data_IF_745084279462
#
_entry.id   IF_745084279462
#
_cell.length_a   1.000
_cell.length_b   1.000
_cell.length_c   1.000
_cell.angle_alpha   90.00
_cell.angle_beta   90.00
_cell.angle_gamma   90.00
#
_symmetry.space_group_name_H-M   'P 1'
#
loop_
_entity.id
_entity.type
_entity.pdbx_description
1 polymer ?
#
# COMPACT_ATOMS: atom_id res chain seq x y z
N UNK A 1 22.50 15.15 -8.64
CA UNK A 1 21.90 14.71 -9.56
C UNK A 1 21.13 13.82 -8.37
N UNK A 2 21.12 14.60 -6.66
CA UNK A 2 20.47 13.93 -6.03
C UNK A 2 19.08 13.82 -5.61
N UNK A 3 18.29 14.54 -6.61
CA UNK A 3 16.37 15.07 -6.47
C UNK A 3 16.01 14.18 -7.48
N UNK A 4 16.42 13.57 -8.08
CA UNK A 4 15.77 12.35 -8.86
C UNK A 4 14.58 11.75 -8.52
N UNK A 5 13.43 11.67 -8.88
CA UNK A 5 12.31 11.14 -8.36
C UNK A 5 12.63 9.55 -8.64
N UNK A 6 11.53 9.03 -7.64
CA UNK A 6 11.70 7.78 -7.49
C UNK A 6 9.93 7.01 -7.15
N UNK A 7 9.90 5.81 -8.23
CA UNK A 7 8.79 5.07 -7.56
C UNK A 7 8.73 4.17 -6.75
N UNK A 8 7.75 4.55 -5.38
CA UNK A 8 7.70 3.74 -4.81
C UNK A 8 6.81 2.30 -4.48
N UNK A 9 6.79 1.38 -4.83
CA UNK A 9 5.88 0.45 -5.02
C UNK A 9 5.27 -0.34 -3.84
N UNK A 10 4.25 -0.01 -3.50
CA UNK A 10 3.61 -0.25 -2.15
C UNK A 10 3.01 -1.58 -2.32
N UNK A 11 3.03 -3.00 -2.26
CA UNK A 11 1.88 -3.98 -2.22
C UNK A 11 1.57 -4.51 -0.77
N UNK A 12 1.65 -3.50 0.21
CA UNK A 12 1.34 -3.66 1.81
C UNK A 12 0.07 -2.81 1.91
N UNK A 13 -0.16 -2.99 3.33
CA UNK A 13 -1.01 -1.95 3.29
C UNK A 13 -0.80 -0.40 3.10
N UNK A 14 0.21 0.44 2.55
CA UNK A 14 0.28 1.62 1.72
C UNK A 14 -0.34 1.19 0.24
N UNK A 15 -1.02 0.01 -0.67
CA UNK A 15 -1.80 0.47 -1.04
C UNK A 15 -3.03 1.30 -1.07
N UNK A 16 -3.75 1.45 0.44
CA UNK A 16 -4.94 1.86 0.40
C UNK A 16 -4.55 3.27 0.59
N UNK A 17 -4.82 4.78 -0.23
CA UNK A 17 -4.25 6.03 -0.09
C UNK A 17 -3.91 6.48 1.28
N UNK A 18 -5.84 6.75 1.74
CA UNK A 18 -5.79 7.26 2.82
C UNK A 18 -4.92 6.99 3.83
N UNK A 19 -4.34 5.87 4.20
CA UNK A 19 -3.45 4.94 5.19
C UNK A 19 -1.93 5.51 4.45
N UNK A 20 -1.16 5.65 3.25
CA UNK A 20 -0.10 6.11 2.63
C UNK A 20 -0.10 7.27 2.47
N UNK A 21 -1.00 8.35 2.54
CA UNK A 21 -1.15 10.06 3.20
C UNK A 21 0.00 10.23 4.54
N UNK A 22 -0.89 9.13 5.41
CA UNK A 22 -0.45 9.76 6.57
C UNK A 22 1.50 9.44 7.16
N UNK A 23 1.82 8.38 6.26
CA UNK A 23 2.96 8.49 5.52
C UNK A 23 3.94 9.52 5.23
N UNK A 24 3.26 10.61 4.16
CA UNK A 24 3.71 12.02 3.57
C UNK A 24 3.21 12.96 4.40
N UNK A 25 2.14 12.73 4.64
CA UNK A 25 2.03 14.24 5.73
C UNK A 25 1.90 14.31 7.07
N UNK A 26 2.14 13.11 7.42
CA UNK A 26 1.60 12.85 9.00
C UNK A 26 0.26 12.47 9.55
N UNK A 27 0.21 12.23 10.99
CA UNK A 27 -1.28 12.04 11.59
C UNK A 27 -1.25 10.36 11.46
N UNK A 28 -2.72 10.43 11.85
CA UNK A 28 -3.25 9.14 12.27
C UNK A 28 -4.33 8.58 11.39
N UNK A 29 -3.77 7.40 10.48
CA UNK A 29 -4.98 6.92 9.73
C UNK A 29 -6.57 6.42 9.96
N UNK A 30 -7.26 6.71 9.79
CA UNK A 30 -8.76 6.68 10.32
C UNK A 30 -9.00 5.23 10.78
N UNK A 31 -9.46 4.89 12.31
CA UNK A 31 -9.69 3.70 12.93
C UNK A 31 -7.99 3.11 13.45
N UNK A 32 -6.80 3.84 13.13
CA UNK A 32 -5.70 3.79 13.37
C UNK A 32 -5.15 3.76 14.62
N UNK A 33 -4.69 3.27 15.67
CA UNK A 33 -3.86 2.79 16.78
C UNK A 33 -2.06 4.24 16.38
N UNK A 34 -2.00 3.85 15.41
CA UNK A 34 -0.47 4.32 15.24
C UNK A 34 -0.35 5.88 14.79
N UNK A 35 0.57 6.99 14.88
CA UNK A 35 0.65 8.26 14.73
C UNK A 35 1.44 8.02 14.00
N UNK A 36 1.93 8.94 12.68
CA UNK A 36 2.91 8.83 11.69
C UNK A 36 3.36 10.30 11.97
N UNK A 37 4.69 10.67 11.75
CA UNK A 37 5.62 11.57 11.95
C UNK A 37 5.27 12.32 10.50
N UNK A 38 5.54 11.96 9.37
CA UNK A 38 5.40 12.65 8.08
C UNK A 38 6.56 12.36 7.24
N UNK A 39 6.75 13.02 6.13
CA UNK A 39 8.12 13.52 5.42
C UNK A 39 8.18 14.71 5.90
N UNK A 40 9.43 14.77 5.87
CA UNK A 40 9.66 16.81 5.56
C UNK A 40 9.64 17.04 4.85
N UNK A 41 8.85 16.65 3.36
CA UNK A 41 8.21 17.17 2.35
C UNK A 41 6.55 16.47 2.65
N UNK A 42 5.90 17.04 3.42
CA UNK A 42 4.38 16.66 3.03
C UNK A 42 3.68 16.85 2.25
N UNK A 43 4.20 17.46 1.38
CA UNK A 43 3.21 16.85 -0.13
C UNK A 43 3.21 15.59 -0.64
N UNK A 44 1.74 15.69 -0.85
CA UNK A 44 1.49 14.48 -1.94
C UNK A 44 2.26 13.85 -2.81
N UNK A 45 2.13 12.53 -2.78
CA UNK A 45 2.95 11.67 -3.95
C UNK A 45 2.72 12.76 -5.23
N UNK A 46 3.57 12.69 -6.21
CA UNK A 46 3.41 13.49 -7.68
C UNK A 46 2.55 12.62 -8.62
N UNK A 47 2.76 11.39 -8.67
CA UNK A 47 1.37 10.44 -9.42
C UNK A 47 1.32 9.07 -8.57
N UNK A 48 0.16 8.08 -8.72
CA UNK A 48 0.20 7.25 -8.65
C UNK A 48 -0.56 6.46 -9.38
N UNK A 49 0.08 4.89 -9.62
CA UNK A 49 -0.81 4.62 -10.86
C UNK A 49 -0.70 2.64 -10.51
N UNK A 50 -1.36 1.59 -10.46
CA UNK A 50 -1.76 0.67 -10.68
C UNK A 50 -0.05 -0.22 -10.97
N UNK A 51 0.25 -1.15 -10.27
CA UNK A 51 1.22 -2.19 -10.98
C UNK A 51 1.22 -3.26 -10.69
N UNK A 52 1.72 -4.70 -11.66
CA UNK A 52 1.78 -5.52 -11.26
C UNK A 52 3.44 -6.34 -11.28
N UNK A 53 4.17 -6.48 -10.29
CA UNK A 53 5.30 -7.32 -9.97
C UNK A 53 5.24 -8.89 -10.76
N UNK A 54 6.22 -8.94 -11.36
CA UNK A 54 6.45 -10.80 -11.03
C UNK A 54 6.89 -11.15 -9.79
N UNK A 55 6.00 -12.25 -9.17
CA UNK A 55 6.56 -12.72 -8.04
C UNK A 55 5.29 -12.65 -7.03
N UNK A 56 5.45 -12.80 -6.13
CA UNK A 56 4.33 -12.78 -5.05
C UNK A 56 4.33 -11.83 -3.68
N UNK A 57 3.27 -11.59 -3.22
CA UNK A 57 3.14 -11.79 -1.53
C UNK A 57 2.94 -12.57 -1.05
N UNK A 58 3.40 -12.80 0.15
CA UNK A 58 2.88 -13.94 1.47
C UNK A 58 2.48 -13.01 2.78
N UNK A 59 2.15 -14.19 3.69
CA UNK A 59 1.72 -13.89 5.02
C UNK A 59 2.53 -14.31 5.90
N UNK A 60 3.80 -13.68 6.91
CA UNK A 60 4.55 -14.54 7.72
C UNK A 60 4.84 -13.30 8.94
N UNK A 61 5.14 -13.62 10.29
CA UNK A 61 5.71 -13.10 11.54
C UNK A 61 4.29 -12.65 12.11
N UNK A 62 4.01 -12.18 13.18
CA UNK A 62 3.05 -10.65 13.90
C UNK A 62 3.39 -9.73 13.38
N UNK A 63 2.53 -8.59 12.91
CA UNK A 63 2.30 -7.31 12.86
C UNK A 63 2.14 -6.75 14.28
N UNK A 64 2.87 -5.90 14.60
CA UNK A 64 2.37 -5.49 15.95
C UNK A 64 1.57 -4.45 15.99
N UNK A 65 1.02 -4.16 14.76
CA UNK A 65 0.19 -2.88 14.12
C UNK A 65 -1.35 -3.90 14.20
N UNK A 66 -1.48 -4.91 13.21
CA UNK A 66 -2.76 -5.29 12.87
C UNK A 66 -2.77 -7.00 13.91
N UNK A 67 -1.98 -7.20 14.20
CA UNK A 67 -1.85 -8.71 14.78
C UNK A 67 -2.02 -9.41 13.53
N UNK A 68 -1.65 -11.07 13.52
CA UNK A 68 -1.51 -11.82 12.38
C UNK A 68 0.23 -11.41 11.49
N UNK A 69 -0.27 -12.31 10.45
CA UNK A 69 0.77 -12.29 9.21
C UNK A 69 0.86 -10.44 8.94
N UNK A 70 2.12 -10.04 8.49
CA UNK A 70 2.09 -9.13 7.41
C UNK A 70 2.64 -9.40 6.73
N UNK A 71 2.41 -8.94 5.28
CA UNK A 71 2.70 -8.86 4.30
C UNK A 71 4.15 -8.73 3.72
N UNK A 72 4.86 -9.77 3.05
CA UNK A 72 6.36 -9.49 2.36
C UNK A 72 6.05 -9.87 1.17
N UNK A 73 6.93 -9.36 -0.17
CA UNK A 73 7.54 -9.37 -1.08
C UNK A 73 8.83 -10.08 -1.18
N UNK A 74 8.06 -11.55 -2.21
CA UNK A 74 8.83 -12.15 -2.94
C UNK A 74 9.12 -11.97 -4.29
N UNK A 75 10.21 -11.89 -5.67
CA UNK A 75 10.24 -11.69 -6.96
C UNK A 75 10.37 -13.20 -7.08
N UNK A 76 10.78 -14.00 -6.15
CA UNK A 76 11.04 -15.65 -6.33
C UNK A 76 9.98 -16.68 -6.50
N UNK A 77 8.53 -16.04 -5.79
CA UNK A 77 7.62 -16.65 -5.82
C UNK A 77 6.86 -17.02 -7.18
N UNK A 78 6.17 -17.93 -7.55
CA UNK A 78 5.09 -18.13 -8.74
C UNK A 78 4.42 -17.13 -8.76
N UNK A 79 3.91 -16.22 -10.15
CA UNK A 79 2.96 -16.01 -10.44
C UNK A 79 3.23 -14.11 -10.43
N UNK A 80 2.16 -13.63 -9.84
CA UNK A 80 2.31 -12.18 -10.37
C UNK A 80 2.04 -11.08 -8.62
N UNK A 81 2.08 -10.00 -7.94
CA UNK A 81 1.93 -8.98 -6.92
C UNK A 81 0.93 -8.32 -7.59
N UNK A 82 -0.02 -7.89 -7.24
CA UNK A 82 -0.74 -6.69 -7.27
C UNK A 82 -0.38 -5.27 -6.02
N UNK A 83 0.10 -4.47 -6.90
CA UNK A 83 0.97 -3.67 -6.03
C UNK A 83 0.03 -1.61 -6.72
N UNK A 84 0.33 -0.72 -5.73
CA UNK A 84 0.42 0.85 -6.16
C UNK A 84 1.82 1.26 -6.42
N UNK A 85 2.00 1.85 -7.47
CA UNK A 85 3.40 3.02 -7.14
C UNK A 85 2.68 3.83 -6.84
N UNK A 86 3.80 4.73 -6.22
CA UNK A 86 3.55 6.42 -5.84
C UNK A 86 5.18 7.15 -6.73
N UNK A 87 4.44 7.91 -7.33
CA UNK A 87 5.92 8.73 -7.30
C UNK A 87 6.39 9.61 -6.62
N UNK A 88 7.08 9.82 -6.08
CA UNK A 88 7.94 10.52 -4.90
C UNK A 88 9.07 11.15 -5.28
N UNK A 89 9.77 12.29 -4.17
CA UNK A 89 11.01 12.88 -4.70
C UNK A 89 11.91 11.86 -3.60
N UNK A 90 13.38 11.61 -3.99
CA UNK A 90 13.98 10.61 -3.50
C UNK A 90 14.07 10.85 -1.70
N UNK A 91 13.98 12.25 -1.24
CA UNK A 91 14.14 12.40 -0.03
C UNK A 91 12.56 11.89 0.57
N UNK A 92 11.41 12.07 0.06
CA UNK A 92 9.95 11.51 0.30
C UNK A 92 10.38 9.98 0.80
N UNK A 93 10.95 9.46 -0.19
CA UNK A 93 11.63 7.62 -0.16
C UNK A 93 12.03 7.36 0.39
N UNK A 94 12.94 8.24 0.84
CA UNK A 94 14.03 7.88 1.91
C UNK A 94 13.23 8.19 3.34
N UNK A 95 12.19 9.08 3.99
CA UNK A 95 11.34 9.54 4.83
C UNK A 95 10.42 8.04 5.21
N UNK A 96 10.03 7.68 3.67
CA UNK A 96 8.63 6.41 4.19
C UNK A 96 10.04 5.39 4.59
N UNK A 97 10.74 5.04 3.96
CA UNK A 97 11.71 3.77 4.29
C UNK A 97 12.28 3.95 6.04
N UNK A 98 12.38 5.11 6.25
CA UNK A 98 12.87 5.57 7.83
C UNK A 98 11.71 5.29 8.84
N UNK A 99 10.75 5.93 8.15
CA UNK A 99 9.45 5.51 8.92
C UNK A 99 9.01 3.45 9.23
N UNK A 100 9.46 2.70 8.12
CA UNK A 100 8.75 1.63 8.02
C UNK A 100 10.15 1.09 9.03
N UNK A 101 11.23 1.25 9.40
CA UNK A 101 12.44 1.19 10.29
C UNK A 101 12.18 1.41 11.48
N UNK A 102 10.72 2.26 11.79
CA UNK A 102 11.27 2.71 13.06
C UNK A 102 11.95 3.82 13.57
N UNK A 103 12.68 4.35 12.49
CA UNK A 103 13.77 5.35 12.39
C UNK A 103 13.53 7.09 12.09
N UNK A 104 14.14 7.67 12.85
CA UNK A 104 13.81 9.15 12.21
C UNK A 104 13.85 9.27 11.49
N UNK A 105 12.57 10.40 10.26
CA UNK A 105 12.69 11.16 9.63
C UNK A 105 14.16 12.06 9.76
N UNK A 106 14.55 12.50 8.16
CA UNK A 106 15.74 13.19 8.20
C UNK A 106 17.04 12.98 7.68
N UNK A 107 16.99 11.71 7.31
CA UNK A 107 18.38 11.15 7.16
C UNK A 107 18.19 10.65 5.24
N UNK A 108 18.78 11.19 4.71
CA UNK A 108 18.44 10.60 2.96
C UNK A 108 19.53 9.32 3.09
N UNK A 109 18.84 8.33 3.22
CA UNK A 109 19.30 7.07 2.76
C UNK A 109 19.67 6.69 1.77
N UNK A 110 21.44 5.53 1.62
CA UNK A 110 22.44 6.05 0.20
C UNK A 110 21.40 4.47 -0.33
N UNK A 111 20.73 5.03 -1.49
CA UNK A 111 19.87 3.67 -2.28
C UNK A 111 20.80 2.71 -3.37
N UNK A 112 22.61 3.89 -3.54
CA UNK A 112 22.59 3.67 -4.90
C UNK A 112 23.47 1.98 -5.09
N UNK A 113 23.54 1.26 -4.15
CA UNK A 113 23.40 -0.51 -4.23
C UNK A 113 22.12 -0.94 -5.09
N UNK A 114 20.75 -0.35 -4.20
CA UNK A 114 19.84 -0.85 -4.82
C UNK A 114 19.45 -0.67 -6.18
N UNK A 115 19.39 0.64 -6.61
CA UNK A 115 19.90 0.96 -7.71
C UNK A 115 20.68 0.26 -8.93
N UNK A 116 21.61 0.04 -8.33
CA UNK A 116 22.52 -0.63 -9.47
C UNK A 116 22.56 -2.00 -9.60
N UNK A 117 22.25 -3.08 -8.14
CA UNK A 117 22.69 -4.46 -8.40
C UNK A 117 21.21 -4.55 -8.06
N UNK A 118 20.12 -3.56 -7.94
CA UNK A 118 18.87 -4.29 -7.37
C UNK A 118 18.37 -5.07 -5.92
N UNK A 119 19.30 -4.71 -5.59
CA UNK A 119 18.91 -5.11 -3.84
C UNK A 119 20.01 -4.72 -2.93
N UNK A 120 19.36 -3.83 -1.69
CA UNK A 120 20.32 -3.49 -0.83
C UNK A 120 19.31 -3.50 0.75
N UNK A 121 20.91 -4.07 1.71
CA UNK A 121 20.26 -4.21 3.11
C UNK A 121 20.66 -3.05 4.08
N UNK A 122 19.44 -2.41 4.40
CA UNK A 122 19.78 -1.17 5.00
C UNK A 122 19.84 -1.31 6.17
N UNK A 123 19.66 -3.07 6.90
CA UNK A 123 19.68 -3.02 9.05
C UNK A 123 19.09 -4.70 9.01
N UNK A 124 19.09 -4.61 9.69
CA UNK A 124 18.79 -6.24 10.48
C UNK A 124 17.70 -6.42 10.92
N UNK A 125 16.79 -5.64 10.59
CA UNK A 125 15.23 -5.56 10.61
C UNK A 125 14.50 -6.31 9.68
N UNK A 126 12.97 -6.80 10.11
CA UNK A 126 12.26 -7.44 8.61
C UNK A 126 11.61 -6.51 7.69
N UNK A 127 11.72 -5.15 7.40
CA UNK A 127 11.45 -4.45 6.34
C UNK A 127 13.10 -3.44 5.76
N UNK A 128 13.93 -3.94 6.66
CA UNK A 128 14.97 -3.59 6.09
C UNK A 128 15.93 -3.94 4.75
N UNK A 129 15.54 -4.23 3.68
CA UNK A 129 15.97 -4.25 2.18
C UNK A 129 14.97 -3.60 1.30
N UNK A 130 15.31 -3.13 0.27
CA UNK A 130 15.33 -2.31 -0.76
C UNK A 130 15.23 -3.28 -1.76
N UNK A 131 14.42 -3.05 -2.78
CA UNK A 131 14.95 -3.61 -3.91
C UNK A 131 14.02 -2.88 -4.90
N UNK A 132 15.17 -2.72 -5.98
CA UNK A 132 14.63 -2.15 -7.40
C UNK A 132 13.55 -3.30 -8.28
N UNK A 133 12.33 -3.11 -8.20
CA UNK A 133 11.51 -4.11 -9.04
C UNK A 133 11.22 -3.41 -10.40
N UNK A 134 11.94 -2.68 -11.51
CA UNK A 134 11.61 -2.88 -12.34
C UNK A 134 12.18 -0.94 -12.84
N UNK A 135 11.92 -0.77 -13.93
CA UNK A 135 11.93 1.58 -13.96
C UNK A 135 10.26 1.76 -14.68
N UNK A 136 9.85 2.98 -14.71
CA UNK A 136 8.97 3.50 -15.40
C UNK A 136 9.10 5.14 -15.81
N UNK A 137 9.14 5.42 -16.90
CA UNK A 137 9.18 6.69 -17.19
C UNK A 137 10.63 7.27 -16.61
N UNK A 138 11.41 6.48 -16.87
CA UNK A 138 12.91 6.87 -16.88
C UNK A 138 13.51 6.76 -15.06
N UNK A 139 12.09 6.12 -14.27
CA UNK A 139 12.60 6.44 -12.62
C UNK A 139 12.42 5.46 -12.36
N UNK A 140 13.39 4.73 -11.31
CA UNK A 140 13.29 3.38 -10.42
C UNK A 140 12.37 3.01 -9.66
N UNK A 141 11.76 1.75 -9.89
CA UNK A 141 10.85 1.53 -8.86
C UNK A 141 11.55 0.85 -7.99
N UNK A 142 11.64 1.02 -6.34
CA UNK A 142 11.65 0.57 -5.55
C UNK A 142 10.87 0.41 -4.74
N UNK A 143 11.20 -0.87 -3.94
CA UNK A 143 10.11 -1.25 -2.58
C UNK A 143 11.06 -1.96 -1.80
N UNK A 144 10.26 -2.15 -0.30
CA UNK A 144 10.81 -2.86 0.45
C UNK A 144 10.55 -4.25 1.18
N UNK A 145 10.83 -5.24 1.55
CA UNK A 145 10.57 -5.95 1.91
C UNK A 145 12.05 -6.75 3.08
N UNK A 146 11.32 -7.90 3.35
CA UNK A 146 12.30 -8.92 4.16
C UNK A 146 13.94 -9.32 3.76
N UNK A 147 14.95 -9.50 4.26
CA UNK A 147 16.33 -9.57 4.21
C UNK A 147 16.29 -10.97 3.40
N UNK A 148 15.41 -12.04 3.43
CA UNK A 148 15.68 -13.15 2.84
C UNK A 148 13.87 -13.63 2.84
N UNK A 149 13.51 -14.32 1.90
CA UNK A 149 12.47 -15.05 2.04
C UNK A 149 12.08 -15.90 3.02
N UNK A 150 11.11 -15.69 3.63
CA UNK A 150 10.43 -16.77 4.63
C UNK A 150 10.02 -18.22 5.08
N UNK A 151 10.91 -18.93 5.53
CA UNK A 151 10.19 -20.40 5.21
C UNK A 151 8.76 -20.86 5.25
N UNK A 152 8.47 -21.89 4.96
CA UNK A 152 6.89 -22.01 5.22
C UNK A 152 6.47 -21.91 6.73
N UNK A 153 7.47 -22.37 7.57
CA UNK A 153 7.06 -22.56 9.28
C UNK A 153 7.06 -20.81 9.79
N UNK A 154 7.48 -20.37 9.22
CA UNK A 154 7.21 -18.90 9.36
C UNK A 154 5.77 -17.77 8.50
N UNK A 155 5.15 -18.34 8.32
CA UNK A 155 4.10 -18.38 7.39
C UNK A 155 2.93 -18.30 8.85
N UNK A 156 2.09 -17.00 8.42
CA UNK A 156 0.96 -16.76 9.51
C UNK A 156 0.30 -16.04 9.13
N UNK A 157 -1.05 -16.68 9.41
CA UNK A 157 -2.19 -15.65 9.04
C UNK A 157 -2.26 -14.45 9.35
N UNK A 158 -2.81 -13.44 8.00
CA UNK A 158 -3.01 -12.29 8.15
C UNK A 158 -4.49 -11.71 9.35
N UNK A 159 -4.38 -10.91 9.96
CA UNK A 159 -5.62 -10.55 10.88
C UNK A 159 -7.24 -10.20 10.05
N UNK A 160 -8.17 -10.14 10.11
CA UNK A 160 -9.12 -10.41 9.43
C UNK A 160 -9.08 -8.44 9.56
N UNK A 161 -8.66 -7.52 10.02
CA UNK A 161 -8.68 -6.17 10.05
C UNK A 161 -7.50 -5.29 8.50
N UNK A 162 -6.48 -5.91 8.56
CA UNK A 162 -5.67 -6.35 7.54
C UNK A 162 -5.87 -7.05 6.22
N UNK A 163 -6.63 -7.79 6.50
CA UNK A 163 -7.25 -8.64 5.11
C UNK A 163 -8.59 -7.16 4.79
N UNK A 164 -9.43 -6.56 5.15
CA UNK A 164 -9.93 -5.42 4.89
C UNK A 164 -9.43 -4.35 4.17
N UNK A 165 -8.32 -3.88 4.88
CA UNK A 165 -7.15 -2.96 4.77
C UNK A 165 -6.64 -3.16 3.45
N UNK A 166 -6.08 -4.26 2.90
CA UNK A 166 -5.60 -4.77 1.76
C UNK A 166 -6.31 -4.70 0.99
N UNK A 167 -7.67 -5.54 1.04
CA UNK A 167 -8.88 -5.60 0.37
C UNK A 167 -9.23 -4.15 -0.70
N UNK A 168 -9.15 -2.97 0.48
CA UNK A 168 -9.84 -1.80 -0.25
C UNK A 168 -8.56 -1.09 -0.91
N UNK A 169 -7.09 -1.30 -0.34
CA UNK A 169 -6.12 -0.82 -1.17
C UNK A 169 -6.00 -1.28 -2.79
N UNK A 170 -6.29 -2.69 -2.70
CA UNK A 170 -6.73 -3.56 -3.96
C UNK A 170 -8.26 -2.92 -5.26
N UNK A 171 -9.01 -3.09 -4.38
CA UNK A 171 -10.16 -2.07 -5.08
C UNK A 171 -9.67 -0.81 -5.63
N UNK A 172 -9.25 0.30 -4.58
CA UNK A 172 -9.17 1.40 -5.21
C UNK A 172 -7.93 1.34 -6.39
N UNK A 173 -6.62 0.92 -6.22
CA UNK A 173 -5.79 1.16 -6.97
C UNK A 173 -6.22 -0.10 -8.30
N UNK A 174 -6.18 -0.98 -8.76
CA UNK A 174 -6.84 -1.88 -9.47
C UNK A 174 -7.99 -1.73 -10.12
N UNK A 175 -9.22 -1.22 -9.27
CA UNK A 175 -10.83 -1.35 -9.98
C UNK A 175 -11.21 -2.48 -9.90
N UNK A 176 -10.55 -3.57 -8.68
CA UNK A 176 -11.36 -4.82 -8.50
C UNK A 176 -12.40 -4.90 -7.66
N UNK A 177 -13.29 -5.68 -7.89
CA UNK A 177 -14.28 -6.64 -6.92
C UNK A 177 -13.99 -6.57 -6.00
N UNK A 178 -15.13 -6.70 -5.04
CA UNK A 178 -14.36 -7.16 -3.81
C UNK A 178 -14.21 -8.71 -3.30
N UNK A 179 -15.11 -9.41 -5.09
CA UNK A 179 -14.65 -11.03 -4.59
C UNK A 179 -13.37 -10.89 -5.26
N UNK A 180 -12.97 -10.23 -6.49
CA UNK A 180 -11.77 -10.68 -6.64
C UNK A 180 -10.35 -10.17 -5.94
N UNK A 181 -10.81 -9.24 -5.06
CA UNK A 181 -9.56 -8.68 -4.53
C UNK A 181 -9.53 -10.04 -3.24
N UNK A 182 -10.26 -10.55 -2.68
CA UNK A 182 -10.51 -11.38 -1.50
C UNK A 182 -9.92 -12.96 -2.06
N UNK A 183 -10.12 -13.21 -3.34
CA UNK A 183 -9.87 -14.65 -4.24
C UNK A 183 -7.89 -13.99 -4.34
N UNK A 184 -8.12 -13.26 -4.24
CA UNK A 184 -6.46 -12.57 -4.41
C UNK A 184 -5.45 -12.87 -3.39
N UNK A 185 -6.34 -11.98 -2.04
CA UNK A 185 -5.46 -12.54 -0.96
C UNK A 185 -5.64 -13.61 -0.31
N UNK A 186 -6.45 -14.41 -0.14
CA UNK A 186 -7.04 -15.51 -0.04
C UNK A 186 -5.86 -16.56 -0.37
N UNK A 187 -5.56 -16.88 -1.71
CA UNK A 187 -4.33 -16.96 -2.66
C UNK A 187 -3.36 -17.03 -2.45
N UNK A 188 -2.69 -16.26 -1.56
CA UNK A 188 -1.53 -16.14 -0.97
C UNK A 188 -0.98 -16.35 0.11
N UNK A 189 0.45 -17.35 0.15
CA UNK A 189 1.15 -17.75 1.38
C UNK A 189 0.24 -17.15 2.56
N UNK A 190 0.23 -17.75 3.76
CA UNK A 190 -0.32 -17.88 4.59
C UNK A 190 -1.57 -17.32 4.89
N UNK A 191 -2.52 -16.76 4.06
CA UNK A 191 -3.75 -16.67 4.22
C UNK A 191 -4.29 -17.84 3.52
N UNK A 192 -4.09 -18.64 2.67
CA UNK A 192 -4.04 -19.89 1.99
C UNK A 192 -4.65 -20.99 3.22
N UNK A 193 -5.75 -21.30 2.82
CA UNK A 193 -6.08 -22.46 3.76
C UNK A 193 -6.94 -21.94 4.89
N UNK A 194 -6.75 -20.58 5.52
CA UNK A 194 -6.95 -20.36 6.88
C UNK A 194 -8.33 -19.19 6.71
N UNK A 195 -8.06 -18.56 5.00
CA UNK A 195 -9.47 -17.24 4.70
C UNK A 195 -10.02 -18.08 3.78
N UNK A 196 -11.80 -17.66 3.73
CA UNK A 196 -12.50 -18.22 3.04
C UNK A 196 -12.64 -17.11 2.01
N UNK A 197 -12.55 -16.64 0.86
CA UNK A 197 -12.97 -15.50 -0.26
C UNK A 197 -14.54 -14.57 0.31
N UNK A 198 -15.38 -15.86 0.39
CA UNK A 198 -16.96 -15.00 0.88
C UNK A 198 -16.16 -13.93 2.32
N UNK A 199 -15.90 -14.72 2.80
CA UNK A 199 -15.42 -14.30 4.67
C UNK A 199 -14.41 -12.68 4.35
N UNK A 200 -13.71 -13.12 3.70
CA UNK A 200 -12.64 -11.65 3.10
C UNK A 200 -13.56 -10.63 2.42
N UNK A 201 -14.54 -11.23 1.37
CA UNK A 201 -15.22 -10.25 0.28
C UNK A 201 -16.08 -9.27 1.19
N UNK A 202 -16.55 -9.78 2.28
CA UNK A 202 -17.39 -9.27 3.39
C UNK A 202 -17.17 -8.07 4.47
N UNK A 203 -15.47 -8.64 4.72
CA UNK A 203 -14.59 -7.66 5.39
C UNK A 203 -14.54 -6.43 4.27
N UNK A 204 -14.16 -6.40 3.14
CA UNK A 204 -13.98 -5.19 1.91
C UNK A 204 -15.12 -4.65 1.92
N UNK A 205 -16.02 -5.20 1.94
CA UNK A 205 -17.68 -5.07 1.40
C UNK A 205 -18.53 -3.82 2.82
N UNK A 206 -17.58 -4.25 4.34
CA UNK A 206 -18.36 -3.72 5.46
C UNK A 206 -18.93 -2.59 5.60
N UNK A 207 -19.85 -1.80 5.95
CA UNK A 207 -20.95 -0.65 5.77
C UNK A 207 -20.29 0.96 5.39
N UNK A 208 -19.59 1.00 4.11
CA UNK A 208 -19.46 2.19 3.89
C UNK A 208 -20.80 3.34 3.93
N UNK A 209 -20.43 4.38 4.66
CA UNK A 209 -21.07 5.54 4.15
C UNK A 209 -22.51 5.75 3.09
N UNK A 210 -23.76 6.21 3.16
CA UNK A 210 -24.56 6.36 2.17
C UNK A 210 -24.22 7.03 0.97
N UNK A 211 -24.35 6.12 -0.16
CA UNK A 211 -24.26 6.98 -1.51
C UNK A 211 -24.87 8.11 -1.43
N UNK A 212 -24.26 9.03 -1.58
CA UNK A 212 -24.52 10.55 -2.16
C UNK A 212 -25.76 10.69 -3.60
N UNK A 213 -26.86 10.22 -3.17
CA UNK A 213 -27.92 10.35 -4.30
C UNK A 213 -27.60 11.31 -5.33
N UNK A 214 -27.71 10.97 -6.90
CA UNK A 214 -27.49 12.01 -7.45
C UNK A 214 -27.74 13.55 -7.42
N UNK A 215 -27.54 14.23 -8.04
CA UNK A 215 -27.49 15.73 -7.79
C UNK A 215 -29.64 15.99 -8.40
N UNK A 216 -30.52 16.28 -7.24
CA UNK A 216 -31.24 16.72 -7.84
C UNK A 216 -31.31 18.14 -8.46
N UNK A 217 -31.36 17.49 -9.82
CA UNK A 217 -31.47 18.61 -10.81
C UNK A 217 -32.31 19.79 -10.68
N UNK A 218 -31.56 20.85 -11.11
CA UNK A 218 -32.30 22.12 -10.71
C UNK A 218 -33.73 22.49 -11.82
N UNK A 219 -34.93 22.39 -11.55
CA UNK A 219 -36.21 22.90 -12.08
C UNK A 219 -35.84 24.63 -11.58
N UNK A 220 -35.29 25.49 -12.09
CA UNK A 220 -36.57 25.95 -13.36
C UNK A 220 -37.76 27.30 -13.16
N UNK A 221 -36.65 28.23 -13.57
CA UNK A 221 -37.38 29.13 -13.08
C UNK A 221 -38.99 29.15 -13.99
N UNK A 222 -39.89 29.23 -13.39
CA UNK A 222 -41.28 30.93 -13.45
C UNK A 222 -41.68 31.54 -12.94
N UNK A 223 -41.25 32.84 -12.81
CA UNK A 223 -42.32 33.93 -12.71
C UNK A 223 -43.52 33.90 -13.36
N UNK A 224 -44.55 35.25 -12.71
CA UNK A 224 -45.75 34.90 -12.59
C UNK A 224 -46.93 35.25 -13.62
N UNK A 225 -47.90 35.12 -13.94
CA UNK A 225 -48.76 36.53 -14.73
C UNK A 225 -49.70 36.48 -13.24
N UNK A 226 -49.90 38.06 -13.29
CA UNK A 226 -50.86 38.75 -12.21
C UNK A 226 -52.09 38.82 -13.22
N UNK A 227 -52.70 39.99 -12.52
CA UNK A 227 -54.01 39.92 -12.88
C UNK A 227 -55.45 39.04 -12.47
N UNK A 228 -56.57 39.77 -11.29
CA UNK A 228 -57.06 41.41 -11.48
C UNK A 228 -57.49 41.56 -10.29
#
# INVERSE_FOLDING_TARGET
MDDEPVWYVAYGSNLFRERFRCYLSGGRPSGGARHYPGCRDPRPARAAAPVTLPGGIYFASTSPTWGGGMAFYDPGLPGRAAARAYLLSRRQFCDVVSQEMWRDTGVDVDLTEAVRTGRQRLGPGRYETVLRVGERAGHPMLTFTAPAPHGPAELNAPAAAYLGMLGNGLREAHGWTAARAASYLCGRPGAAGTWRPEKVAALISGPGRPEAGPPTGARGSAAPPGRR
#
